data_IF_696753070451
#
_entry.id   IF_696753070451
#
_cell.length_a   1.000
_cell.length_b   1.000
_cell.length_c   1.000
_cell.angle_alpha   90.00
_cell.angle_beta   90.00
_cell.angle_gamma   90.00
#
_symmetry.space_group_name_H-M   'P 1'
#
loop_
_entity.id
_entity.type
_entity.pdbx_description
1 polymer ?
#
# COMPACT_ATOMS: atom_id res chain seq x y z
N UNK A 1 5.09 21.16 -28.45
CA UNK A 1 5.69 21.69 -27.65
C UNK A 1 4.78 22.78 -26.74
N UNK A 2 4.21 22.60 -25.72
CA UNK A 2 3.07 23.46 -24.83
C UNK A 2 3.66 24.53 -24.25
N UNK A 3 3.80 25.92 -24.75
CA UNK A 3 4.63 26.77 -23.68
C UNK A 3 3.66 26.62 -22.84
N UNK A 4 5.26 27.36 -21.65
CA UNK A 4 4.34 27.32 -20.70
C UNK A 4 3.89 28.84 -19.92
N UNK A 5 3.04 29.39 -19.10
CA UNK A 5 2.91 30.34 -18.86
C UNK A 5 3.35 30.64 -18.05
N UNK A 6 4.44 32.03 -17.95
CA UNK A 6 4.77 32.76 -17.05
C UNK A 6 4.72 32.66 -15.55
N UNK A 7 2.97 33.54 -15.96
CA UNK A 7 2.02 34.00 -14.45
C UNK A 7 2.37 32.55 -13.48
N UNK A 8 2.60 31.50 -13.47
CA UNK A 8 2.57 30.41 -13.04
C UNK A 8 3.65 30.10 -11.80
N UNK A 9 5.05 30.83 -12.45
CA UNK A 9 6.68 30.87 -12.23
C UNK A 9 6.95 31.95 -11.30
N UNK A 10 6.96 32.62 -10.21
CA UNK A 10 6.80 33.79 -9.58
C UNK A 10 8.30 34.16 -9.96
N UNK A 11 9.43 33.44 -9.88
CA UNK A 11 10.91 33.87 -10.08
C UNK A 11 11.12 33.95 -11.39
N UNK A 12 10.25 33.28 -12.48
CA UNK A 12 10.13 33.61 -13.83
C UNK A 12 9.98 34.99 -14.35
N UNK A 13 9.15 35.34 -13.46
CA UNK A 13 9.02 36.93 -13.47
C UNK A 13 9.64 37.74 -12.83
N UNK A 14 10.41 37.88 -11.73
CA UNK A 14 11.75 38.37 -11.00
C UNK A 14 12.59 38.41 -12.08
N UNK A 15 13.24 37.31 -12.89
CA UNK A 15 14.16 37.20 -13.94
C UNK A 15 13.77 37.85 -14.95
N UNK A 16 12.40 38.10 -15.70
CA UNK A 16 11.77 39.39 -16.84
C UNK A 16 12.08 40.42 -15.97
N UNK A 17 11.74 40.95 -14.99
CA UNK A 17 11.51 42.37 -14.09
C UNK A 17 13.17 42.46 -13.80
N UNK A 18 14.25 41.77 -13.45
CA UNK A 18 15.60 42.26 -13.73
C UNK A 18 15.80 42.35 -15.07
N UNK A 19 15.43 41.50 -16.14
CA UNK A 19 16.19 42.30 -17.08
C UNK A 19 15.47 43.33 -17.69
N UNK A 20 14.70 43.78 -17.67
CA UNK A 20 13.34 44.66 -18.27
C UNK A 20 14.15 46.23 -17.11
N UNK A 21 14.05 46.15 -15.95
CA UNK A 21 15.38 47.14 -15.07
C UNK A 21 16.74 47.35 -15.97
N UNK A 22 17.41 46.57 -16.02
CA UNK A 22 18.65 46.42 -16.35
C UNK A 22 18.85 47.13 -18.07
N UNK A 23 17.79 46.60 -18.86
CA UNK A 23 17.73 47.04 -20.45
C UNK A 23 17.47 48.26 -20.51
N UNK A 24 16.73 48.39 -19.49
CA UNK A 24 15.89 50.26 -19.46
C UNK A 24 16.89 51.18 -18.88
N UNK A 25 17.28 50.70 -17.82
CA UNK A 25 18.28 52.14 -17.22
C UNK A 25 19.35 51.75 -17.30
N UNK A 26 20.21 50.62 -17.50
CA UNK A 26 21.73 49.98 -17.87
C UNK A 26 22.27 50.27 -19.04
N UNK A 27 21.57 49.73 -20.25
CA UNK A 27 21.48 49.43 -21.16
C UNK A 27 21.16 50.70 -22.26
N UNK A 28 20.22 51.21 -21.74
CA UNK A 28 19.50 52.41 -22.16
C UNK A 28 18.85 52.01 -23.93
N UNK A 29 18.30 50.72 -23.35
CA UNK A 29 17.46 50.21 -24.75
C UNK A 29 15.73 50.77 -24.87
N UNK A 30 15.47 51.39 -26.00
CA UNK A 30 14.24 51.98 -25.73
C UNK A 30 13.16 50.64 -25.65
N UNK A 31 11.50 51.38 -25.21
CA UNK A 31 10.91 50.30 -24.38
C UNK A 31 10.12 49.42 -25.38
N UNK A 32 10.23 49.55 -26.78
CA UNK A 32 9.78 49.01 -27.71
C UNK A 32 10.68 47.93 -28.24
N UNK A 33 11.80 47.63 -27.85
CA UNK A 33 12.67 46.47 -27.72
C UNK A 33 12.89 45.49 -26.20
N UNK A 34 12.92 46.54 -25.04
CA UNK A 34 13.11 45.62 -23.64
C UNK A 34 12.36 45.20 -23.50
N UNK A 35 10.58 45.24 -24.00
CA UNK A 35 9.56 44.58 -23.95
C UNK A 35 9.47 42.77 -24.07
N UNK A 36 9.56 43.31 -25.63
CA UNK A 36 9.79 41.54 -26.07
C UNK A 36 10.52 40.84 -25.71
N UNK A 37 11.63 41.14 -25.65
CA UNK A 37 12.84 40.90 -25.07
C UNK A 37 12.98 40.19 -23.65
N UNK A 38 12.68 40.71 -22.95
CA UNK A 38 11.86 40.39 -21.71
C UNK A 38 10.92 39.66 -21.32
N UNK A 39 10.23 39.69 -22.34
CA UNK A 39 8.92 38.15 -22.63
C UNK A 39 9.26 36.54 -23.12
N UNK A 40 10.27 37.28 -24.09
CA UNK A 40 11.37 35.69 -24.80
C UNK A 40 11.95 35.28 -23.29
N UNK A 41 12.92 35.84 -22.60
CA UNK A 41 13.84 35.76 -21.78
C UNK A 41 12.58 35.15 -20.70
N UNK A 42 11.75 35.15 -20.40
CA UNK A 42 10.90 35.06 -19.15
C UNK A 42 10.23 33.56 -19.32
N UNK A 43 9.88 33.84 -20.95
CA UNK A 43 8.81 32.24 -21.49
C UNK A 43 10.35 31.13 -21.49
N UNK A 44 11.43 31.77 -21.84
CA UNK A 44 12.91 30.85 -22.26
C UNK A 44 13.24 30.39 -20.66
N UNK A 45 13.23 31.24 -19.79
CA UNK A 45 13.31 31.28 -18.35
C UNK A 45 12.88 29.92 -17.68
N UNK A 46 11.39 30.17 -17.80
CA UNK A 46 10.66 29.33 -17.20
C UNK A 46 10.21 27.72 -18.25
N UNK A 47 10.67 27.63 -19.10
CA UNK A 47 10.75 26.73 -19.42
C UNK A 47 11.69 25.62 -19.43
N UNK A 48 13.22 26.20 -19.35
CA UNK A 48 14.26 25.50 -18.77
C UNK A 48 13.83 25.34 -16.89
N UNK A 49 13.57 26.05 -16.21
CA UNK A 49 13.26 25.92 -15.14
C UNK A 49 12.26 24.59 -15.16
N UNK A 50 10.67 24.48 -15.48
CA UNK A 50 9.81 23.42 -16.39
C UNK A 50 10.45 22.31 -16.54
N UNK A 51 11.91 22.41 -17.20
CA UNK A 51 12.63 21.37 -17.86
C UNK A 51 13.77 20.78 -16.72
N UNK A 52 14.10 22.05 -15.97
CA UNK A 52 14.88 21.07 -14.29
C UNK A 52 14.45 20.93 -12.61
N UNK A 53 12.69 21.35 -13.38
CA UNK A 53 12.12 20.83 -11.92
C UNK A 53 12.36 18.43 -12.14
N UNK A 54 12.72 18.12 -11.02
CA UNK A 54 12.65 16.77 -11.22
C UNK A 54 11.30 16.05 -11.51
N UNK A 55 11.50 15.57 -12.41
CA UNK A 55 10.12 14.91 -12.75
C UNK A 55 9.53 14.07 -12.15
N UNK A 56 8.70 14.46 -10.89
CA UNK A 56 8.05 14.51 -9.68
C UNK A 56 6.84 13.30 -10.07
N UNK A 57 6.85 13.05 -11.06
CA UNK A 57 6.08 11.71 -11.66
C UNK A 57 7.16 10.66 -11.47
N UNK A 58 8.45 11.10 -11.83
CA UNK A 58 9.75 9.88 -11.95
C UNK A 58 9.57 9.57 -10.59
N UNK A 59 9.89 10.39 -9.53
CA UNK A 59 10.07 10.02 -8.26
C UNK A 59 8.76 9.53 -7.59
N UNK A 60 7.53 9.74 -8.07
CA UNK A 60 7.17 9.26 -7.26
C UNK A 60 6.53 7.67 -7.75
N UNK A 61 6.84 7.32 -9.26
CA UNK A 61 6.81 6.21 -9.51
C UNK A 61 8.25 5.40 -9.14
N UNK A 62 9.07 5.26 -8.72
CA UNK A 62 10.46 5.18 -8.22
C UNK A 62 9.98 4.63 -6.94
N UNK A 63 9.45 5.33 -5.84
CA UNK A 63 9.07 4.99 -4.69
C UNK A 63 8.09 4.35 -4.56
N UNK A 64 7.20 4.47 -5.84
CA UNK A 64 6.32 3.33 -5.60
C UNK A 64 6.60 1.67 -5.89
N UNK A 65 7.97 2.09 -6.79
CA UNK A 65 8.31 0.02 -7.52
C UNK A 65 9.16 -0.01 -6.34
N UNK A 66 9.85 0.98 -5.49
CA UNK A 66 10.11 0.49 -4.42
C UNK A 66 9.30 0.18 -2.91
N UNK A 67 8.40 1.06 -2.79
CA UNK A 67 7.06 -0.16 -1.94
C UNK A 67 6.69 -1.09 -2.10
N UNK A 68 6.52 -1.45 -3.77
CA UNK A 68 6.18 -2.56 -4.46
C UNK A 68 7.21 -3.76 -4.02
N UNK A 69 8.34 -3.66 -4.20
CA UNK A 69 9.90 -4.63 -3.81
C UNK A 69 9.39 -4.58 -2.65
N UNK A 70 9.20 -3.84 -1.40
CA UNK A 70 9.26 -4.05 0.14
C UNK A 70 7.69 -5.28 0.44
N UNK A 71 6.46 -4.70 -0.46
CA UNK A 71 6.05 -5.33 -0.02
C UNK A 71 5.93 -6.82 -0.63
N UNK A 72 6.69 -7.35 -1.57
CA UNK A 72 6.82 -8.18 -2.65
C UNK A 72 7.49 -9.43 -1.58
N UNK A 73 8.69 -8.71 -1.10
CA UNK A 73 9.62 -9.58 -0.04
C UNK A 73 8.86 -9.80 1.60
N UNK A 74 7.89 -8.86 1.89
CA UNK A 74 7.14 -9.47 3.02
C UNK A 74 6.36 -10.24 3.12
N UNK A 75 5.49 -10.45 1.64
CA UNK A 75 4.70 -11.12 1.15
C UNK A 75 5.68 -12.80 1.43
N UNK A 76 6.70 -12.74 0.76
CA UNK A 76 7.19 -14.01 0.37
C UNK A 76 8.17 -14.25 2.06
N UNK A 77 8.28 -13.64 2.68
CA UNK A 77 8.60 -13.91 3.96
C UNK A 77 7.69 -13.76 5.09
N UNK A 78 6.17 -14.14 4.72
CA UNK A 78 5.41 -14.52 5.58
C UNK A 78 4.96 -15.65 4.72
N UNK A 79 5.27 -16.11 3.81
CA UNK A 79 4.91 -18.04 3.39
C UNK A 79 6.07 -18.77 3.72
N UNK A 80 7.43 -18.08 3.84
CA UNK A 80 8.33 -18.93 4.24
C UNK A 80 8.42 -19.01 5.91
N UNK A 81 7.78 -18.10 6.51
CA UNK A 81 7.25 -18.17 7.82
C UNK A 81 6.28 -19.45 8.19
N UNK A 82 5.04 -19.27 7.11
CA UNK A 82 4.24 -20.15 7.34
C UNK A 82 4.39 -21.44 6.87
N UNK A 83 5.37 -22.13 6.01
CA UNK A 83 5.98 -23.08 5.82
C UNK A 83 6.69 -23.53 6.52
N UNK A 84 7.30 -23.05 7.47
CA UNK A 84 8.57 -23.52 8.42
C UNK A 84 7.10 -24.05 9.77
N UNK A 85 6.51 -23.08 10.16
CA UNK A 85 5.52 -23.38 10.93
C UNK A 85 4.70 -24.57 10.47
N UNK A 86 4.23 -25.06 9.40
CA UNK A 86 3.90 -25.89 8.84
C UNK A 86 4.38 -27.22 9.06
N UNK A 87 5.69 -27.46 8.98
CA UNK A 87 6.71 -28.57 9.35
C UNK A 87 6.77 -28.68 10.74
N UNK A 88 7.18 -27.63 11.22
CA UNK A 88 6.90 -28.11 12.70
C UNK A 88 5.83 -28.42 13.29
N UNK A 89 4.51 -27.99 12.93
CA UNK A 89 3.16 -28.31 13.42
C UNK A 89 3.29 -29.46 12.87
N UNK A 90 3.54 -30.23 11.48
CA UNK A 90 3.26 -31.72 11.54
C UNK A 90 4.39 -32.45 12.19
N UNK A 91 5.28 -32.06 12.70
CA UNK A 91 6.37 -32.82 13.74
C UNK A 91 6.34 -32.91 15.15
N UNK A 92 5.11 -31.63 15.30
CA UNK A 92 4.83 -31.67 17.14
C UNK A 92 3.28 -32.30 17.36
N UNK A 93 2.41 -32.10 15.88
CA UNK A 93 1.18 -32.69 16.47
C UNK A 93 0.77 -34.09 15.83
N UNK A 94 1.61 -34.52 15.13
CA UNK A 94 1.68 -36.28 14.50
C UNK A 94 2.06 -37.09 15.21
N UNK A 95 2.58 -36.76 16.14
CA UNK A 95 2.96 -37.18 17.54
C UNK A 95 1.92 -37.71 18.71
N UNK A 96 0.84 -36.96 18.79
CA UNK A 96 -0.08 -36.99 19.74
C UNK A 96 -1.19 -37.74 19.24
N UNK A 97 -1.92 -38.23 19.55
CA UNK A 97 -3.39 -38.93 18.90
C UNK A 97 -4.38 -38.51 18.96
N UNK A 98 -4.63 -37.14 19.46
CA UNK A 98 -5.43 -36.32 19.73
C UNK A 98 -5.76 -35.11 19.21
N UNK A 99 -5.15 -34.48 18.38
CA UNK A 99 -4.20 -33.55 17.87
C UNK A 99 -4.61 -32.90 16.34
N UNK A 100 -5.31 -34.62 15.81
CA UNK A 100 -5.28 -34.42 14.16
C UNK A 100 -5.91 -32.98 14.02
N UNK A 101 -7.01 -32.85 14.37
CA UNK A 101 -7.95 -31.86 13.96
C UNK A 101 -7.34 -30.22 14.08
N UNK A 102 -6.59 -29.65 15.11
CA UNK A 102 -5.74 -28.46 15.23
C UNK A 102 -4.38 -28.73 14.20
N UNK A 103 -4.11 -29.88 13.55
CA UNK A 103 -3.14 -29.88 13.00
C UNK A 103 -3.90 -29.38 11.41
N UNK A 104 -4.82 -29.55 11.26
CA UNK A 104 -5.58 -29.40 10.40
C UNK A 104 -5.90 -28.24 9.56
N UNK A 105 -6.15 -27.47 11.26
CA UNK A 105 -6.65 -25.74 11.21
C UNK A 105 -5.66 -25.42 10.99
N UNK A 106 -4.22 -25.82 11.74
CA UNK A 106 -2.71 -25.05 10.95
C UNK A 106 -2.53 -25.40 10.27
N UNK A 107 -2.41 -26.50 9.50
CA UNK A 107 -2.00 -26.40 8.31
C UNK A 107 -2.61 -25.58 7.14
N UNK A 108 -4.11 -26.03 7.50
CA UNK A 108 -4.81 -24.81 6.41
C UNK A 108 -4.34 -23.06 6.56
N UNK A 109 -4.30 -22.74 7.07
CA UNK A 109 -4.04 -21.26 7.65
C UNK A 109 -2.55 -21.01 7.32
N UNK A 110 -1.60 -21.96 7.28
CA UNK A 110 -0.56 -22.12 6.67
C UNK A 110 -0.71 -21.73 5.15
N UNK A 111 -1.13 -23.12 4.83
CA UNK A 111 -1.01 -23.13 3.30
C UNK A 111 -1.77 -21.85 2.57
N UNK A 112 -2.63 -21.30 3.68
CA UNK A 112 -3.40 -20.00 2.95
C UNK A 112 -3.06 -18.60 3.01
N UNK A 113 -1.35 -18.56 4.01
CA UNK A 113 -0.67 -17.34 4.14
C UNK A 113 0.40 -17.97 3.03
N UNK A 114 0.66 -18.90 2.58
CA UNK A 114 1.45 -19.28 1.42
C UNK A 114 0.88 -18.53 -0.02
N UNK A 115 -0.39 -19.06 -0.22
CA UNK A 115 -1.05 -18.60 -1.46
C UNK A 115 -0.94 -17.44 -1.37
N UNK A 116 -1.15 -16.54 -0.25
CA UNK A 116 -1.38 -14.87 -0.22
C UNK A 116 -0.11 -14.39 -0.75
N UNK A 117 0.99 -14.89 -0.92
CA UNK A 117 2.23 -14.54 -1.21
C UNK A 117 2.13 -13.90 -2.80
N UNK A 118 1.47 -15.39 -3.22
CA UNK A 118 1.35 -15.32 -5.19
C UNK A 118 0.23 -14.42 -5.42
N UNK A 119 -1.04 -13.82 -4.60
CA UNK A 119 -1.92 -12.74 -4.68
C UNK A 119 -1.36 -11.81 -4.14
N UNK A 120 -0.34 -11.53 -3.47
CA UNK A 120 0.56 -10.22 -3.43
C UNK A 120 1.19 -9.78 -4.84
N UNK A 121 2.02 -10.67 -5.61
CA UNK A 121 2.83 -10.61 -6.22
C UNK A 121 2.06 -10.34 -7.88
N UNK A 122 0.58 -10.90 -7.79
CA UNK A 122 -0.34 -10.31 -8.74
C UNK A 122 -0.43 -8.71 -8.68
N UNK A 123 -1.04 -9.02 -7.50
CA UNK A 123 -1.29 -7.47 -7.21
C UNK A 123 -0.67 -6.19 -7.33
N UNK A 124 0.88 -6.54 -6.87
CA UNK A 124 2.00 -5.58 -7.35
C UNK A 124 1.99 -5.75 -8.81
N UNK A 125 1.95 -6.57 -9.58
CA UNK A 125 1.64 -6.12 -10.94
C UNK A 125 0.80 -5.36 -11.39
N UNK A 126 0.06 -5.62 -10.94
CA UNK A 126 -1.48 -4.61 -11.46
C UNK A 126 -1.08 -3.26 -10.89
N UNK A 127 -0.71 -2.86 -9.54
CA UNK A 127 -0.56 -1.70 -9.22
C UNK A 127 0.81 -0.73 -9.76
N UNK A 128 1.61 -1.75 -10.52
CA UNK A 128 2.78 -0.72 -11.38
C UNK A 128 1.68 -0.40 -12.73
N UNK A 129 1.02 -0.79 -13.07
CA UNK A 129 -0.02 -0.33 -14.10
C UNK A 129 -0.11 1.50 -14.18
N UNK A 130 -0.62 2.06 -15.01
CA UNK A 130 -1.17 3.53 -15.02
C UNK A 130 -2.67 3.44 -14.48
N UNK A 131 -3.51 2.89 -14.38
CA UNK A 131 -4.33 2.36 -13.62
C UNK A 131 -4.23 2.27 -12.29
N UNK A 132 -5.04 3.41 -11.91
CA UNK A 132 -5.53 2.79 -9.88
C UNK A 132 -6.45 1.45 -10.03
N UNK A 133 -6.25 0.92 -8.93
CA UNK A 133 -6.04 -0.66 -9.18
C UNK A 133 -7.77 -0.71 -9.06
N UNK A 134 -8.81 0.53 -7.77
CA UNK A 134 -9.84 0.71 -7.73
C UNK A 134 -10.47 2.32 -7.88
N UNK A 135 -11.28 2.26 -8.47
CA UNK A 135 -11.82 3.77 -8.83
C UNK A 135 -12.66 3.80 -7.42
N UNK A 136 -13.12 4.94 -7.28
CA UNK A 136 -13.54 5.77 -5.74
C UNK A 136 -14.82 4.87 -5.72
N UNK A 137 -15.73 4.18 -6.62
CA UNK A 137 -16.87 3.87 -6.98
C UNK A 137 -16.60 2.17 -6.40
N UNK A 138 -15.04 1.64 -6.57
CA UNK A 138 -15.40 0.75 -6.14
C UNK A 138 -14.61 0.39 -5.22
N UNK A 139 -14.04 1.29 -4.48
CA UNK A 139 -13.69 1.27 -2.80
C UNK A 139 -14.46 1.93 -2.11
N UNK A 140 -16.49 2.26 -2.80
CA UNK A 140 -16.86 2.59 -1.52
C UNK A 140 -17.70 1.42 -1.93
N UNK A 141 -17.96 0.47 -2.89
CA UNK A 141 -18.71 -0.66 -2.85
C UNK A 141 -17.89 -1.90 -2.16
N UNK A 142 -16.68 -1.90 -1.98
CA UNK A 142 -16.20 -2.52 -1.28
C UNK A 142 -16.45 -2.31 0.68
N UNK A 143 -16.66 -1.09 1.19
CA UNK A 143 -16.91 -0.65 2.20
C UNK A 143 -18.47 -0.73 2.72
N UNK A 144 -19.59 -1.08 1.40
CA UNK A 144 -20.57 -1.13 1.77
C UNK A 144 -20.56 -2.56 2.13
N UNK A 145 -19.57 -3.78 1.58
CA UNK A 145 -19.95 -5.16 1.66
C UNK A 145 -19.06 -5.38 2.80
N UNK A 146 -18.02 -4.73 3.58
CA UNK A 146 -17.48 -4.78 4.50
C UNK A 146 -18.38 -4.58 5.57
N UNK A 147 -19.34 -3.11 5.90
CA UNK A 147 -19.96 -2.96 6.85
C UNK A 147 -21.51 -3.70 6.75
N UNK A 148 -21.80 -4.42 5.43
CA UNK A 148 -22.67 -5.32 6.00
C UNK A 148 -22.37 -6.79 6.18
N UNK A 149 -21.10 -7.23 5.76
CA UNK A 149 -20.70 -8.50 6.52
C UNK A 149 -20.29 -7.82 8.03
N UNK A 150 -19.98 -6.87 8.59
CA UNK A 150 -19.48 -6.96 10.33
C UNK A 150 -20.81 -6.64 10.72
N UNK A 151 -22.19 -6.34 10.20
CA UNK A 151 -23.28 -7.14 11.15
C UNK A 151 -23.92 -8.31 11.36
N UNK A 152 -23.30 -9.08 10.96
CA UNK A 152 -23.33 -10.23 10.49
C UNK A 152 -22.20 -11.33 11.60
N UNK A 153 -21.00 -10.55 11.67
CA UNK A 153 -20.01 -10.91 12.13
C UNK A 153 -19.75 -10.88 13.49
N UNK A 154 -19.15 -11.36 14.21
CA UNK A 154 -18.84 -11.49 15.90
C UNK A 154 -17.41 -11.97 16.25
N UNK A 155 -17.15 -10.88 17.24
CA UNK A 155 -15.62 -11.53 17.45
C UNK A 155 -14.24 -11.56 16.86
N UNK A 156 -13.37 -12.17 16.86
CA UNK A 156 -12.53 -11.89 15.99
C UNK A 156 -12.35 -11.51 14.34
N UNK A 157 -13.28 -11.87 13.63
CA UNK A 157 -14.17 -11.71 12.50
C UNK A 157 -14.13 -9.82 12.72
N UNK A 158 -14.85 -9.86 13.42
CA UNK A 158 -15.51 -8.22 13.36
C UNK A 158 -14.50 -7.37 13.42
N UNK A 159 -13.35 -7.53 14.69
CA UNK A 159 -12.32 -7.13 14.24
C UNK A 159 -11.57 -6.78 13.53
N UNK A 160 -11.09 -8.05 12.85
CA UNK A 160 -10.51 -7.61 11.16
C UNK A 160 -11.44 -6.98 9.90
N UNK A 161 -12.83 -7.49 10.65
CA UNK A 161 -13.37 -6.36 9.13
C UNK A 161 -13.60 -4.81 9.66
N UNK A 162 -12.78 -4.42 11.25
CA UNK A 162 -13.03 -3.06 11.19
C UNK A 162 -12.17 -2.15 11.13
N UNK A 163 -10.76 -3.00 11.06
CA UNK A 163 -10.01 -2.83 10.76
C UNK A 163 -9.50 -2.60 9.01
N UNK A 164 -10.14 -2.99 8.18
CA UNK A 164 -10.31 -3.59 6.67
C UNK A 164 -11.54 -2.02 6.54
N UNK A 165 -12.31 -1.43 7.51
CA UNK A 165 -13.29 -0.81 7.01
C UNK A 165 -12.52 0.74 7.10
N UNK A 166 -11.59 0.88 7.97
CA UNK A 166 -10.77 1.75 8.21
C UNK A 166 -9.47 2.65 7.21
N UNK A 167 -8.90 0.93 6.68
CA UNK A 167 -7.92 1.44 6.02
C UNK A 167 -8.86 1.48 4.51
N UNK A 168 -10.64 1.21 4.39
CA UNK A 168 -11.05 1.60 3.15
C UNK A 168 -11.09 2.74 3.11
N UNK A 169 -11.98 3.39 4.45
CA UNK A 169 -12.51 4.83 4.64
C UNK A 169 -11.35 5.63 4.02
N UNK A 170 -9.34 5.38 4.85
CA UNK A 170 -8.53 6.36 4.63
C UNK A 170 -8.38 6.55 3.14
N UNK A 171 -8.59 5.51 2.55
CA UNK A 171 -8.16 4.83 0.89
C UNK A 171 -9.16 6.01 0.30
N UNK A 172 -10.66 5.74 0.40
CA UNK A 172 -11.55 6.57 0.07
C UNK A 172 -11.44 8.00 0.30
N UNK A 173 -10.61 8.91 1.19
CA UNK A 173 -9.98 9.85 1.26
C UNK A 173 -9.31 10.51 0.80
N UNK A 174 -8.17 9.54 0.60
CA UNK A 174 -6.94 10.10 -0.11
C UNK A 174 -7.96 10.19 -1.73
N UNK A 175 -8.34 9.47 -2.21
CA UNK A 175 -9.44 9.47 -4.00
C UNK A 175 -10.12 10.45 -3.67
N UNK A 176 -10.58 11.06 -2.93
CA UNK A 176 -11.41 12.47 -2.88
C UNK A 176 -10.43 13.79 -2.70
N UNK A 177 -9.52 14.04 -2.39
CA UNK A 177 -8.48 14.52 -2.52
C UNK A 177 -7.66 14.76 -4.19
N UNK A 178 -7.90 13.59 -4.85
CA UNK A 178 -7.30 13.33 -6.03
C UNK A 178 -6.21 12.60 -6.20
N UNK A 179 -5.47 12.16 -5.15
CA UNK A 179 -4.52 11.72 -4.33
C UNK A 179 -4.31 10.07 -5.07
N UNK A 180 -2.86 9.97 -5.52
CA UNK A 180 -2.64 8.26 -6.04
C UNK A 180 -3.10 7.87 -4.83
N UNK A 181 -4.08 6.66 -5.23
CA UNK A 181 -4.41 5.65 -3.97
C UNK A 181 -3.71 4.81 -3.81
N UNK A 182 -2.96 3.94 -4.73
CA UNK A 182 -2.00 2.33 -4.84
C UNK A 182 -0.58 2.99 -3.24
N UNK A 183 -0.63 4.07 -2.79
CA UNK A 183 0.34 4.02 -2.25
C UNK A 183 -0.19 3.57 -0.84
N UNK A 184 -1.69 3.98 -0.41
CA UNK A 184 -2.48 4.07 0.73
C UNK A 184 -2.61 2.59 0.50
N UNK A 185 -2.54 1.77 -0.72
CA UNK A 185 -3.47 0.20 -0.90
C UNK A 185 -2.09 -0.45 -0.38
N UNK A 186 -1.10 0.15 -0.72
CA UNK A 186 0.76 -0.33 -0.67
C UNK A 186 0.22 -0.56 0.83
N UNK A 187 0.40 0.69 1.85
CA UNK A 187 0.52 0.79 3.34
C UNK A 187 -0.65 -0.42 3.46
N UNK A 188 -1.55 -0.38 3.28
CA UNK A 188 -3.01 -1.30 4.21
C UNK A 188 -2.33 -2.64 3.64
N UNK A 189 -1.66 -3.22 2.71
CA UNK A 189 -1.79 -4.66 2.41
C UNK A 189 -0.07 -4.95 3.11
N UNK A 190 0.43 -4.03 3.27
CA UNK A 190 1.53 -4.38 3.84
C UNK A 190 1.41 -4.31 5.86
N UNK A 191 0.47 -3.70 6.44
CA UNK A 191 -0.30 -3.42 7.80
C UNK A 191 -0.81 -5.19 7.40
N UNK A 192 -1.56 -6.13 7.03
CA UNK A 192 -2.21 -6.73 6.58
C UNK A 192 -0.78 -7.96 6.60
N UNK A 193 -0.08 -8.37 6.32
CA UNK A 193 1.34 -9.14 6.16
C UNK A 193 1.79 -8.98 7.34
N UNK A 194 2.26 -7.79 7.82
CA UNK A 194 2.37 -7.79 9.49
C UNK A 194 2.06 -8.37 10.09
N UNK A 195 0.50 -7.69 10.19
CA UNK A 195 -0.30 -8.85 11.28
C UNK A 195 -0.62 -9.77 11.10
N UNK A 196 -0.67 -10.50 10.07
CA UNK A 196 -1.06 -12.21 9.93
C UNK A 196 1.07 -13.03 9.96
N UNK A 197 2.00 -12.22 9.88
CA UNK A 197 3.54 -12.56 10.59
C UNK A 197 3.14 -12.49 11.91
N UNK A 198 2.97 -11.25 12.87
CA UNK A 198 2.36 -11.27 14.02
C UNK A 198 2.13 -12.41 14.46
N UNK A 199 0.72 -13.04 14.17
CA UNK A 199 -0.31 -14.04 14.36
C UNK A 199 0.62 -15.13 14.27
N UNK A 200 0.92 -15.50 12.95
CA UNK A 200 2.00 -16.97 12.77
C UNK A 200 2.92 -16.94 14.15
N UNK A 201 3.63 -15.88 14.44
CA UNK A 201 4.87 -15.88 15.53
C UNK A 201 4.05 -16.52 16.81
N UNK A 202 2.53 -15.83 16.84
CA UNK A 202 1.94 -16.24 18.46
C UNK A 202 2.18 -17.73 18.71
N UNK A 203 1.40 -18.22 17.22
CA UNK A 203 0.81 -19.27 16.66
C UNK A 203 1.86 -20.53 16.71
N UNK A 204 3.50 -20.30 16.36
CA UNK A 204 4.36 -21.05 16.64
C UNK A 204 5.07 -21.14 18.02
N UNK A 205 4.93 -19.53 18.69
CA UNK A 205 5.27 -19.79 20.34
C UNK A 205 4.31 -20.93 21.27
N UNK A 206 3.12 -20.12 20.81
CA UNK A 206 2.36 -21.06 21.64
C UNK A 206 2.44 -22.58 21.30
N UNK A 207 2.53 -23.07 19.96
CA UNK A 207 2.76 -24.47 19.87
C UNK A 207 3.73 -25.50 20.29
N UNK A 208 5.13 -24.66 20.30
CA UNK A 208 6.21 -25.17 21.03
C UNK A 208 6.08 -25.06 22.74
N UNK A 209 5.38 -24.00 23.65
CA UNK A 209 4.78 -23.85 24.54
C UNK A 209 3.64 -24.49 25.43
N UNK A 210 2.36 -24.88 24.30
CA UNK A 210 1.25 -25.17 24.81
C UNK A 210 1.39 -26.71 25.11
N UNK A 211 1.02 -26.63 26.93
CA UNK A 211 0.12 -28.13 27.10
C UNK A 211 -0.77 -28.42 26.15
N UNK A 212 -0.95 -29.38 25.11
CA UNK A 212 -1.91 -29.79 24.59
C UNK A 212 -2.79 -30.64 25.06
N UNK A 213 -2.84 -30.91 26.81
CA UNK A 213 -3.36 -31.67 27.71
C UNK A 213 -4.41 -30.67 27.69
N UNK A 214 -4.38 -29.38 27.95
CA UNK A 214 -4.83 -28.18 28.47
C UNK A 214 -6.47 -27.59 27.36
N UNK A 215 -7.09 -28.11 27.34
CA UNK A 215 -8.62 -27.44 26.32
C UNK A 215 -8.42 -26.17 26.21
N UNK A 216 -7.77 -25.28 27.08
CA UNK A 216 -7.96 -23.84 26.79
C UNK A 216 -6.61 -23.07 26.03
N UNK A 217 -5.61 -24.20 26.01
CA UNK A 217 -4.25 -23.92 25.39
C UNK A 217 -4.94 -23.96 24.28
N UNK A 218 -5.33 -25.50 23.62
CA UNK A 218 -5.77 -25.67 22.31
C UNK A 218 -6.53 -24.85 22.02
N UNK A 219 -7.70 -24.22 22.95
CA UNK A 219 -8.78 -23.46 22.10
C UNK A 219 -8.15 -21.72 21.48
N UNK A 220 -7.05 -21.84 22.20
CA UNK A 220 -6.70 -20.72 22.33
C UNK A 220 -5.37 -21.08 20.78
N UNK A 221 -4.71 -21.68 20.59
CA UNK A 221 -4.16 -22.38 19.40
C UNK A 221 -4.96 -22.22 18.11
N UNK A 222 -6.56 -22.66 17.90
CA UNK A 222 -7.68 -22.74 16.78
C UNK A 222 -8.16 -21.17 16.68
N UNK A 223 -7.82 -20.72 17.90
CA UNK A 223 -8.84 -19.49 17.88
C UNK A 223 -7.43 -18.08 17.03
N UNK A 224 -5.99 -18.50 17.23
CA UNK A 224 -5.17 -17.99 16.08
C UNK A 224 -5.18 -18.63 15.18
N UNK A 225 -5.17 -19.55 14.67
CA UNK A 225 -5.26 -20.26 13.11
C UNK A 225 -6.35 -19.57 12.79
N UNK A 226 -7.80 -19.72 13.03
CA UNK A 226 -8.74 -19.09 12.74
C UNK A 226 -8.48 -17.47 12.28
N UNK A 227 -7.69 -16.75 13.48
CA UNK A 227 -7.26 -15.66 12.80
C UNK A 227 -6.36 -15.44 11.90
N UNK A 228 -5.96 -16.16 11.58
CA UNK A 228 -4.35 -16.08 10.41
C UNK A 228 -5.79 -16.31 9.31
N UNK A 229 -6.53 -17.37 9.22
CA UNK A 229 -7.04 -17.24 8.22
C UNK A 229 -8.29 -16.23 7.65
N UNK A 230 -8.34 -15.63 8.34
CA UNK A 230 -9.76 -14.27 8.08
C UNK A 230 -8.75 -13.28 7.52
N UNK A 231 -7.39 -12.88 7.82
CA UNK A 231 -6.52 -11.90 6.76
C UNK A 231 -6.20 -13.03 5.37
N UNK A 232 -6.43 -13.99 4.96
CA UNK A 232 -6.98 -14.11 3.62
C UNK A 232 -8.19 -13.90 3.20
N UNK A 233 -9.27 -13.96 3.92
CA UNK A 233 -10.60 -12.80 3.20
C UNK A 233 -10.47 -11.75 3.03
N UNK A 234 -10.14 -10.70 4.13
CA UNK A 234 -9.52 -9.38 4.07
C UNK A 234 -8.98 -8.82 2.91
N UNK A 235 -7.95 -9.94 2.56
CA UNK A 235 -7.06 -9.56 1.27
C UNK A 235 -7.74 -9.89 -0.10
N UNK A 236 -8.47 -10.55 0.27
CA UNK A 236 -9.84 -10.98 -1.38
C UNK A 236 -10.32 -9.96 -1.48
N UNK A 237 -10.93 -8.98 -0.61
CA UNK A 237 -11.71 -8.05 -0.71
C UNK A 237 -10.89 -7.05 -1.24
N UNK A 238 -9.70 -6.40 -0.42
CA UNK A 238 -8.62 -5.72 -1.44
C UNK A 238 -8.17 -5.82 -2.61
N UNK A 239 -8.23 -7.23 -2.93
CA UNK A 239 -7.49 -7.25 -4.22
C UNK A 239 -8.75 -7.06 -5.55
N UNK A 240 -9.90 -7.62 -4.85
CA UNK A 240 -11.38 -7.46 -6.07
C UNK A 240 -11.94 -6.42 -6.90
#
# INVERSE_FOLDING_TARGET
MKLANPLYYPISILAGAVVLVVGVRLAGLSNAVALPTAAIVATASATALKSREPDSQKLAKQQLQQELQVLQSSGKSLAQKAEILRQEANQLLTRGSFQLELLVAVQNACDRAIELSLKIDQLATKLQGSNSLLSKSELQQQLLEVQAKQKVSSGIARKQLNLLEESLKHNIAIAQEGQDTRMAQIASLYTLIQEAAGVLQQLQNKLHTADLSNLEQVKELRSLSAELSSFQENLEFLVR
#
